data_IF_232554280322
#
_entry.id   IF_232554280322
#
_cell.length_a   1.000
_cell.length_b   1.000
_cell.length_c   1.000
_cell.angle_alpha   90.00
_cell.angle_beta   90.00
_cell.angle_gamma   90.00
#
_symmetry.space_group_name_H-M   'P 1'
#
loop_
_entity.id
_entity.type
_entity.pdbx_description
1 polymer ?
#
# COMPACT_ATOMS: atom_id res chain seq x y z
N UNK A 1 -13.45 42.79 32.66
CA UNK A 1 -12.29 42.38 32.20
C UNK A 1 -12.42 40.91 32.03
N UNK A 2 -12.50 40.43 30.70
CA UNK A 2 -13.55 39.66 30.22
C UNK A 2 -12.12 38.25 30.17
N UNK A 3 -12.29 37.15 30.31
CA UNK A 3 -11.52 35.99 30.36
C UNK A 3 -11.20 36.10 28.74
N UNK A 4 -9.50 36.15 28.68
CA UNK A 4 -9.47 36.20 27.13
C UNK A 4 -9.51 34.61 26.75
N UNK A 5 -10.12 34.26 25.51
CA UNK A 5 -10.52 33.21 24.86
C UNK A 5 -9.19 32.18 23.89
N UNK A 6 -8.44 31.86 24.81
CA UNK A 6 -7.01 31.26 24.21
C UNK A 6 -7.70 29.89 23.02
N UNK A 7 -7.57 30.88 21.99
CA UNK A 7 -7.25 30.01 20.81
C UNK A 7 -6.65 28.54 20.46
N UNK A 8 -7.14 27.80 20.31
CA UNK A 8 -6.71 26.32 20.76
C UNK A 8 -5.58 26.14 18.77
N UNK A 9 -4.28 26.25 19.43
CA UNK A 9 -3.60 25.63 18.33
C UNK A 9 -4.15 24.94 17.04
N UNK A 10 -4.01 25.74 15.94
CA UNK A 10 -4.29 24.35 14.74
C UNK A 10 -3.27 23.35 15.21
N UNK A 11 -4.00 22.66 14.61
CA UNK A 11 -3.09 21.34 14.56
C UNK A 11 -3.09 21.00 12.71
N UNK A 12 -1.48 21.91 12.50
CA UNK A 12 -1.37 22.45 11.53
C UNK A 12 -0.04 20.73 10.71
N UNK A 13 -1.29 20.18 10.27
CA UNK A 13 -0.30 18.92 9.66
C UNK A 13 0.74 19.17 9.25
N UNK A 14 1.49 17.83 9.06
CA UNK A 14 3.07 17.98 8.90
C UNK A 14 2.89 17.94 7.09
N UNK A 15 3.89 18.77 6.70
CA UNK A 15 3.85 18.70 4.83
C UNK A 15 4.71 17.16 4.56
N UNK A 16 3.70 17.19 3.90
CA UNK A 16 3.95 15.88 2.70
C UNK A 16 5.86 15.98 2.23
N UNK A 17 6.50 14.74 2.55
CA UNK A 17 8.20 14.59 2.46
C UNK A 17 8.58 14.98 1.54
N UNK A 18 9.44 15.82 1.02
CA UNK A 18 10.04 16.42 -0.34
C UNK A 18 9.80 15.32 -1.54
N UNK A 19 9.63 15.52 -2.66
CA UNK A 19 9.12 14.48 -3.82
C UNK A 19 7.73 13.50 -3.45
N UNK A 20 6.98 13.88 -2.74
CA UNK A 20 5.65 13.18 -2.22
C UNK A 20 6.07 11.89 -2.12
N UNK A 21 4.84 11.45 -1.51
CA UNK A 21 4.20 10.01 -1.36
C UNK A 21 4.61 9.18 -2.20
N UNK A 22 4.54 8.04 -2.06
CA UNK A 22 4.70 6.54 -2.72
C UNK A 22 3.53 5.79 -2.47
N UNK A 23 2.60 5.58 -2.92
CA UNK A 23 1.70 4.95 -2.48
C UNK A 23 1.45 3.43 -3.33
N UNK A 24 1.74 2.59 -2.67
CA UNK A 24 2.00 1.09 -3.46
C UNK A 24 0.85 0.20 -3.51
N UNK A 25 -0.33 1.12 -2.47
CA UNK A 25 -1.36 -0.16 -2.24
C UNK A 25 -2.60 0.84 -3.09
N UNK A 26 -3.43 1.00 -3.91
CA UNK A 26 -4.72 1.91 -3.85
C UNK A 26 -5.50 1.36 -5.32
N UNK A 27 -6.63 1.10 -5.41
CA UNK A 27 -7.55 0.55 -6.17
C UNK A 27 -8.30 2.17 -7.14
N UNK A 28 -7.15 2.53 -7.90
CA UNK A 28 -7.79 3.46 -8.25
C UNK A 28 -8.34 3.36 -9.69
N UNK A 29 -8.06 2.04 -10.04
CA UNK A 29 -8.79 1.98 -11.81
C UNK A 29 -10.68 1.37 -11.51
N UNK A 30 -11.11 2.09 -12.29
CA UNK A 30 -12.66 2.42 -12.03
C UNK A 30 -13.43 1.12 -12.84
N UNK A 31 -14.53 0.45 -12.36
CA UNK A 31 -15.04 -0.70 -12.52
C UNK A 31 -14.30 -1.82 -12.83
N UNK A 32 -13.36 -1.75 -12.26
CA UNK A 32 -12.64 -3.03 -11.91
C UNK A 32 -12.97 -4.30 -10.73
N UNK A 33 -12.93 -3.55 -9.58
CA UNK A 33 -12.85 -4.06 -8.15
C UNK A 33 -13.63 -3.59 -7.10
N UNK A 34 -13.51 -3.71 -6.20
CA UNK A 34 -14.94 -2.71 -5.22
C UNK A 34 -14.07 -1.07 -5.15
N UNK A 35 -12.75 -0.30 -5.71
CA UNK A 35 -12.26 0.72 -5.51
C UNK A 35 -13.61 1.43 -6.73
N UNK A 36 -13.35 3.07 -7.37
CA UNK A 36 -14.46 3.45 -7.74
C UNK A 36 -14.80 2.88 -9.06
N UNK A 37 -16.22 3.02 -9.16
CA UNK A 37 -17.17 2.92 -10.26
C UNK A 37 -17.09 3.29 -11.46
N UNK A 38 -16.83 4.96 -11.29
CA UNK A 38 -16.54 5.68 -12.03
C UNK A 38 -15.36 6.24 -12.62
N UNK A 39 -15.31 6.93 -13.66
CA UNK A 39 -13.98 7.84 -14.13
C UNK A 39 -13.73 9.30 -13.75
N UNK A 40 -14.76 10.13 -13.11
CA UNK A 40 -14.91 10.81 -12.13
C UNK A 40 -14.87 10.58 -10.71
N UNK A 41 -15.06 9.61 -10.11
CA UNK A 41 -14.80 8.78 -8.88
C UNK A 41 -13.44 8.63 -8.94
N UNK A 42 -12.93 8.26 -9.88
CA UNK A 42 -11.48 7.82 -9.56
C UNK A 42 -10.76 8.99 -9.81
N UNK A 43 -11.18 10.25 -10.52
CA UNK A 43 -10.47 11.41 -10.74
C UNK A 43 -10.75 12.06 -9.34
N UNK A 44 -11.61 11.81 -8.44
CA UNK A 44 -11.97 12.84 -7.03
C UNK A 44 -10.98 11.90 -6.17
N UNK A 45 -10.85 10.23 -6.10
CA UNK A 45 -9.43 9.72 -5.57
C UNK A 45 -8.44 10.36 -5.85
N UNK A 46 -7.58 10.72 -7.36
CA UNK A 46 -6.62 11.08 -7.52
C UNK A 46 -6.58 12.77 -7.00
N UNK A 47 -7.30 13.48 -6.63
CA UNK A 47 -7.74 14.74 -6.37
C UNK A 47 -7.39 14.52 -4.98
N UNK A 48 -7.96 14.22 -4.18
CA UNK A 48 -7.55 13.50 -2.88
C UNK A 48 -5.85 13.27 -2.72
N UNK A 49 -5.53 12.25 -3.23
CA UNK A 49 -4.36 12.05 -3.22
C UNK A 49 -3.31 12.75 -3.21
N UNK A 50 -3.12 13.41 -4.50
CA UNK A 50 -2.83 14.56 -4.88
C UNK A 50 -2.79 15.45 -3.70
N UNK A 51 -3.59 16.15 -3.30
CA UNK A 51 -3.75 16.82 -1.91
C UNK A 51 -3.10 16.56 -0.92
N UNK A 52 -2.93 15.39 -0.63
CA UNK A 52 -1.93 14.87 0.69
C UNK A 52 -0.67 14.45 0.50
N UNK A 53 -0.53 14.90 -0.99
CA UNK A 53 0.85 15.13 -1.38
C UNK A 53 1.39 13.98 -1.70
N UNK A 54 0.71 12.73 -2.20
CA UNK A 54 0.80 11.81 -3.25
C UNK A 54 1.46 12.31 -4.47
N UNK A 55 2.73 11.75 -4.91
CA UNK A 55 3.03 11.72 -6.79
C UNK A 55 2.99 10.93 -6.99
N UNK A 56 3.47 9.63 -6.96
CA UNK A 56 2.98 7.74 -7.54
C UNK A 56 2.44 7.14 -6.83
N UNK A 57 1.73 6.63 -7.51
CA UNK A 57 0.56 5.48 -7.18
C UNK A 57 0.79 4.31 -8.09
N UNK A 58 0.88 3.35 -7.21
CA UNK A 58 0.24 2.16 -8.22
C UNK A 58 -0.67 1.99 -8.13
N UNK A 59 -1.68 1.15 -9.17
CA UNK A 59 -2.85 1.11 -9.38
C UNK A 59 -2.93 -0.60 -8.97
N UNK A 60 -3.49 -1.14 -7.87
CA UNK A 60 -3.16 -2.34 -7.57
C UNK A 60 -4.56 -2.98 -6.98
N UNK A 61 -5.41 -3.00 -8.41
CA UNK A 61 -6.97 -3.84 -8.41
C UNK A 61 -6.46 -5.43 -8.43
N UNK A 62 -7.46 -5.75 -7.84
CA UNK A 62 -7.81 -7.50 -7.22
C UNK A 62 -7.62 -8.18 -8.19
N UNK A 63 -6.73 -9.17 -7.88
CA UNK A 63 -6.23 -10.23 -8.95
C UNK A 63 -6.34 -11.88 -8.01
N UNK A 64 -7.91 -12.35 -8.41
CA UNK A 64 -8.08 -13.58 -8.04
C UNK A 64 -7.72 -14.69 -8.69
N UNK A 65 -6.86 -15.75 -8.59
CA UNK A 65 -6.85 -16.61 -9.35
C UNK A 65 -7.94 -17.70 -9.62
N UNK A 66 -8.56 -17.93 -9.04
CA UNK A 66 -9.69 -18.49 -8.67
C UNK A 66 -10.68 -17.99 -8.89
N UNK A 67 -10.91 -16.00 -8.89
CA UNK A 67 -12.25 -15.65 -9.03
C UNK A 67 -11.92 -14.53 -10.25
N UNK A 68 -11.93 -13.45 -9.98
CA UNK A 68 -11.77 -12.65 -10.96
C UNK A 68 -10.64 -11.90 -11.05
N UNK A 69 -10.16 -12.34 -12.60
CA UNK A 69 -8.73 -12.10 -13.34
C UNK A 69 -9.44 -10.73 -14.25
N UNK A 70 -8.75 -9.27 -14.28
CA UNK A 70 -9.20 -8.54 -14.99
C UNK A 70 -8.38 -8.61 -15.92
N UNK A 71 -8.66 -8.47 -17.39
CA UNK A 71 -8.13 -7.93 -18.63
C UNK A 71 -7.02 -6.89 -18.31
N UNK A 72 -5.56 -7.25 -18.63
CA UNK A 72 -4.52 -6.30 -18.45
C UNK A 72 -4.44 -5.16 -19.49
N UNK A 73 -4.92 -5.56 -20.57
CA UNK A 73 -5.24 -4.86 -21.75
C UNK A 73 -6.09 -3.27 -21.66
N UNK A 74 -7.62 -3.87 -21.04
CA UNK A 74 -8.11 -2.80 -20.55
C UNK A 74 -7.26 -2.12 -19.23
N UNK A 75 -6.85 -2.34 -18.04
CA UNK A 75 -6.26 -2.28 -17.40
C UNK A 75 -5.26 -0.70 -17.60
N UNK A 76 -4.03 -1.26 -19.18
CA UNK A 76 -3.33 -0.47 -19.70
C UNK A 76 -3.94 0.49 -19.83
N UNK A 77 -4.93 0.19 -20.66
CA UNK A 77 -5.69 1.52 -21.41
C UNK A 77 -6.39 2.54 -20.22
N UNK A 78 -6.88 1.95 -19.40
CA UNK A 78 -7.28 3.38 -18.07
C UNK A 78 -6.15 4.01 -17.48
N UNK A 79 -5.33 3.46 -17.51
CA UNK A 79 -4.00 3.58 -16.77
C UNK A 79 -3.59 4.69 -17.74
N UNK A 80 -3.68 4.32 -18.93
CA UNK A 80 -2.84 5.62 -20.35
C UNK A 80 -3.98 6.62 -19.91
N UNK A 81 -5.41 6.69 -19.88
CA UNK A 81 -6.02 7.16 -20.17
C UNK A 81 -6.02 8.46 -18.48
N UNK A 82 -5.99 7.50 -17.55
CA UNK A 82 -5.69 8.31 -16.00
C UNK A 82 -4.80 8.70 -16.24
N UNK A 83 -3.44 9.03 -16.65
CA UNK A 83 -1.94 9.35 -16.38
C UNK A 83 -1.91 10.13 -17.30
N UNK A 84 -2.70 10.71 -18.50
CA UNK A 84 -2.98 11.76 -19.27
C UNK A 84 -3.65 12.95 -18.75
N UNK A 85 -4.89 12.41 -18.17
CA UNK A 85 -5.04 13.67 -16.97
C UNK A 85 -4.91 14.03 -15.53
N UNK A 86 -4.25 13.23 -15.73
CA UNK A 86 -2.87 13.94 -14.36
C UNK A 86 -1.58 14.62 -14.89
N UNK A 87 -1.78 14.21 -15.74
CA UNK A 87 -0.35 15.44 -16.60
C UNK A 87 -1.16 16.81 -16.60
N UNK A 88 -2.39 16.94 -16.84
CA UNK A 88 -3.15 18.10 -17.38
C UNK A 88 -3.58 18.44 -14.97
N UNK A 89 -3.93 18.15 -15.07
CA UNK A 89 -4.87 18.27 -13.58
C UNK A 89 -3.95 17.78 -12.47
N UNK A 90 -2.59 17.22 -12.54
CA UNK A 90 -1.79 17.05 -11.13
C UNK A 90 -0.39 16.45 -11.70
N UNK A 91 0.11 17.79 -11.45
CA UNK A 91 1.59 18.49 -12.23
C UNK A 91 2.15 17.43 -11.44
N UNK A 92 2.78 16.56 -11.94
CA UNK A 92 3.78 15.89 -11.37
C UNK A 92 3.38 14.33 -10.22
N UNK A 93 1.80 14.25 -10.67
CA UNK A 93 1.45 12.79 -10.21
C UNK A 93 1.97 12.00 -11.29
N UNK A 94 1.79 10.81 -10.71
CA UNK A 94 2.33 9.62 -12.13
C UNK A 94 1.92 8.17 -11.21
N UNK A 95 1.23 7.27 -12.32
CA UNK A 95 0.07 6.28 -12.02
C UNK A 95 1.09 4.89 -12.21
N UNK A 96 1.27 4.03 -11.95
CA UNK A 96 1.84 2.87 -12.43
C UNK A 96 0.89 1.53 -12.55
N UNK A 97 1.15 0.48 -13.72
CA UNK A 97 0.20 -0.77 -13.06
C UNK A 97 0.85 -1.76 -12.05
N UNK A 98 0.06 -2.23 -11.16
CA UNK A 98 0.12 -3.42 -10.72
C UNK A 98 -0.81 -4.14 -10.34
N UNK A 99 -1.16 -5.00 -8.77
CA UNK A 99 -1.76 -5.90 -8.26
C UNK A 99 -1.66 -6.15 -6.93
N UNK A 100 -2.71 -6.02 -6.80
CA UNK A 100 -3.42 -7.38 -4.84
C UNK A 100 -3.40 -8.40 -5.56
N UNK A 101 -2.28 -9.18 -5.38
CA UNK A 101 -2.91 -10.77 -5.38
C UNK A 101 -3.33 -12.04 -4.33
N UNK A 102 -4.62 -12.32 -4.30
CA UNK A 102 -4.89 -13.09 -3.57
C UNK A 102 -4.11 -14.18 -3.47
N UNK A 103 -3.70 -14.99 -3.28
CA UNK A 103 -2.31 -15.81 -3.49
C UNK A 103 -3.15 -16.86 -3.25
N UNK A 104 -3.03 -18.02 -4.77
CA UNK A 104 -3.86 -19.36 -4.71
C UNK A 104 -3.29 -20.31 -5.67
N UNK A 105 -3.50 -20.91 -6.00
CA UNK A 105 -2.86 -21.84 -7.22
C UNK A 105 -2.42 -21.70 -8.42
N UNK A 106 -1.52 -21.44 -8.75
CA UNK A 106 -1.22 -20.96 -10.32
C UNK A 106 -0.44 -19.32 -10.49
N UNK A 107 -0.75 -19.07 -9.46
CA UNK A 107 -0.47 -17.36 -9.24
C UNK A 107 1.48 -17.26 -9.79
N UNK A 108 2.07 -17.81 -9.46
CA UNK A 108 3.67 -17.82 -10.04
C UNK A 108 3.40 -18.03 -11.32
N UNK A 109 2.91 -18.85 -11.96
CA UNK A 109 2.84 -19.19 -13.42
C UNK A 109 2.29 -17.89 -14.03
N UNK A 110 0.92 -17.55 -13.87
CA UNK A 110 0.61 -16.04 -14.34
C UNK A 110 1.23 -14.80 -13.98
N UNK A 111 1.95 -14.49 -13.28
CA UNK A 111 2.97 -13.83 -13.24
C UNK A 111 4.50 -13.88 -14.05
N UNK A 112 5.13 -15.05 -14.27
CA UNK A 112 5.25 -15.39 -15.20
C UNK A 112 5.46 -15.05 -16.42
N UNK A 113 3.44 -15.06 -16.51
CA UNK A 113 3.49 -14.98 -18.28
C UNK A 113 2.87 -13.76 -18.56
N UNK A 114 2.78 -12.82 -17.48
CA UNK A 114 2.50 -11.66 -17.54
C UNK A 114 0.92 -11.33 -17.48
N UNK A 115 0.28 -12.53 -17.37
CA UNK A 115 -1.24 -12.07 -16.79
C UNK A 115 -1.78 -11.59 -15.78
N UNK A 116 -0.41 -11.80 -14.68
CA UNK A 116 -0.71 -10.69 -13.60
C UNK A 116 0.51 -9.94 -13.42
N UNK A 117 0.13 -8.38 -13.56
CA UNK A 117 1.19 -7.62 -13.38
C UNK A 117 2.04 -7.47 -12.24
N UNK A 118 2.93 -7.86 -11.96
CA UNK A 118 3.78 -7.03 -11.27
C UNK A 118 4.00 -5.33 -10.74
N UNK A 119 4.14 -4.89 -9.43
CA UNK A 119 4.34 -3.88 -9.25
C UNK A 119 5.44 -2.82 -9.85
N UNK A 120 4.93 -1.68 -10.89
CA UNK A 120 5.56 -1.45 -11.59
C UNK A 120 6.33 -1.99 -12.91
N UNK A 121 5.95 -3.37 -12.94
CA UNK A 121 7.11 -3.91 -13.72
C UNK A 121 8.23 -4.57 -13.12
N UNK A 122 8.52 -4.53 -11.91
CA UNK A 122 9.80 -4.75 -10.99
C UNK A 122 9.72 -6.11 -10.92
N UNK A 123 10.21 -6.81 -9.89
CA UNK A 123 10.42 -8.31 -8.91
C UNK A 123 9.17 -8.30 -7.72
N UNK A 124 8.64 -7.21 -7.31
CA UNK A 124 7.77 -7.13 -6.45
C UNK A 124 6.41 -7.49 -6.99
N UNK A 125 5.93 -7.45 -5.91
CA UNK A 125 4.70 -8.48 -6.18
C UNK A 125 3.61 -8.63 -4.71
N UNK A 126 2.31 -7.45 -4.70
CA UNK A 126 1.99 -7.35 -3.76
C UNK A 126 0.84 -8.68 -3.64
N UNK A 127 0.68 -9.08 -2.03
CA UNK A 127 0.02 -10.51 -2.26
C UNK A 127 -0.59 -10.58 -0.69
N UNK A 128 -2.03 -10.96 -0.77
CA UNK A 128 -3.13 -10.61 0.10
C UNK A 128 -3.20 -12.55 0.34
N UNK A 129 -3.50 -12.27 1.51
CA UNK A 129 -4.46 -13.94 1.98
C UNK A 129 -5.59 -13.72 3.01
N UNK A 130 -6.29 -14.64 2.89
CA UNK A 130 -7.51 -14.55 4.12
C UNK A 130 -7.03 -14.47 5.41
N UNK A 131 -7.80 -13.61 6.52
CA UNK A 131 -6.74 -13.21 7.37
C UNK A 131 -6.75 -14.52 8.58
N UNK A 132 -7.34 -15.60 7.97
CA UNK A 132 -7.32 -17.38 9.09
C UNK A 132 -6.06 -17.73 8.28
N UNK A 133 -5.00 -17.28 7.56
CA UNK A 133 -4.02 -17.99 6.65
C UNK A 133 -3.29 -18.58 8.19
N UNK A 134 -3.27 -20.13 7.64
CA UNK A 134 -1.95 -20.76 8.82
C UNK A 134 -0.25 -20.29 8.04
N UNK A 135 0.46 -20.69 9.24
CA UNK A 135 1.35 -20.39 9.34
C UNK A 135 2.44 -21.23 7.95
N UNK A 136 2.34 -22.43 8.02
CA UNK A 136 3.02 -23.44 6.92
C UNK A 136 2.09 -22.89 5.85
N UNK A 137 0.85 -22.09 5.75
CA UNK A 137 0.19 -22.21 4.08
C UNK A 137 1.10 -20.54 3.82
N UNK A 138 1.18 -19.80 4.54
CA UNK A 138 1.92 -18.13 4.28
C UNK A 138 3.10 -18.68 3.77
N UNK A 139 4.51 -19.45 4.64
CA UNK A 139 6.10 -19.58 4.84
C UNK A 139 5.69 -20.52 3.44
N UNK A 140 4.66 -21.56 2.66
CA UNK A 140 5.10 -21.84 1.73
C UNK A 140 4.90 -21.33 0.01
N UNK A 141 3.91 -20.22 0.57
CA UNK A 141 3.73 -19.35 -0.50
C UNK A 141 4.60 -18.33 -0.84
N UNK A 142 5.44 -17.71 0.46
CA UNK A 142 6.51 -16.96 0.11
C UNK A 142 7.47 -17.44 -0.73
N UNK A 143 7.58 -19.18 0.00
CA UNK A 143 8.71 -19.73 -0.82
C UNK A 143 8.39 -20.32 -2.30
N UNK A 144 7.56 -20.40 -2.34
CA UNK A 144 6.87 -20.31 -3.96
C UNK A 144 7.26 -19.29 -4.77
N UNK A 145 7.16 -18.07 -4.49
CA UNK A 145 6.99 -16.52 -5.03
C UNK A 145 8.88 -16.32 -5.08
N UNK A 146 9.53 -16.72 -4.27
CA UNK A 146 10.63 -16.28 -3.76
C UNK A 146 11.66 -17.33 -4.86
N UNK A 147 11.33 -18.62 -4.80
CA UNK A 147 11.65 -19.34 -5.73
C UNK A 147 11.21 -19.19 -7.39
N UNK A 148 10.74 -18.65 -7.42
CA UNK A 148 10.03 -17.76 -9.01
C UNK A 148 10.92 -16.27 -9.43
N UNK A 149 11.89 -15.96 -8.28
CA UNK A 149 12.55 -14.81 -8.95
C UNK A 149 11.70 -13.66 -8.34
N UNK A 150 10.55 -13.35 -7.42
CA UNK A 150 9.53 -12.34 -6.80
C UNK A 150 9.87 -12.10 -5.69
N UNK A 151 9.78 -10.87 -5.43
CA UNK A 151 9.97 -10.57 -3.69
C UNK A 151 8.73 -10.31 -3.86
N UNK A 152 8.35 -10.90 -2.39
CA UNK A 152 6.93 -10.67 -1.98
C UNK A 152 6.73 -9.50 -0.74
N UNK A 153 5.69 -8.44 -1.70
CA UNK A 153 5.27 -7.22 -0.28
C UNK A 153 3.67 -8.15 0.09
N UNK A 154 3.63 -8.67 1.44
CA UNK A 154 2.58 -9.10 2.08
C UNK A 154 1.89 -7.73 2.40
N UNK A 155 0.41 -7.65 1.32
CA UNK A 155 -0.35 -6.62 1.92
C UNK A 155 -0.80 -6.56 3.14
N UNK A 156 -1.62 -5.53 3.55
CA UNK A 156 -1.90 -4.85 4.91
C UNK A 156 -2.20 -5.76 6.45
N UNK A 157 -0.57 -6.50 6.46
CA UNK A 157 -0.02 -7.61 7.40
C UNK A 157 -0.74 -7.57 8.70
N UNK A 158 -1.38 -6.48 9.61
CA UNK A 158 -1.62 -6.33 10.66
C UNK A 158 -2.94 -7.03 10.70
N UNK A 159 -3.75 -7.41 9.41
CA UNK A 159 -4.70 -8.23 9.41
C UNK A 159 -4.78 -9.73 9.56
N UNK A 160 -3.27 -10.21 9.53
CA UNK A 160 -3.32 -11.63 9.78
C UNK A 160 -2.34 -11.81 10.99
N UNK A 161 -3.55 -12.72 12.12
CA UNK A 161 -3.33 -12.50 13.65
C UNK A 161 -1.97 -13.76 13.41
N UNK A 162 -1.72 -14.25 12.69
CA UNK A 162 -0.51 -15.14 12.79
C UNK A 162 0.46 -14.43 13.03
N UNK A 163 0.62 -13.31 12.16
CA UNK A 163 1.75 -12.60 12.16
C UNK A 163 2.01 -11.36 13.55
N UNK A 164 0.62 -10.92 13.95
CA UNK A 164 0.57 -9.80 15.06
C UNK A 164 0.41 -10.25 16.05
N UNK A 165 0.19 -12.09 16.34
CA UNK A 165 0.79 -12.83 17.46
C UNK A 165 2.21 -13.45 17.45
N UNK A 166 2.76 -13.05 16.89
CA UNK A 166 3.76 -13.92 16.95
C UNK A 166 5.29 -12.66 15.70
N UNK A 167 5.11 -11.51 16.02
CA UNK A 167 6.39 -10.99 15.64
C UNK A 167 7.83 -12.14 15.15
N UNK A 168 7.85 -12.62 16.08
CA UNK A 168 9.14 -13.23 15.27
C UNK A 168 8.85 -13.95 14.21
N UNK A 169 7.89 -14.58 13.85
CA UNK A 169 7.69 -14.77 12.57
C UNK A 169 7.54 -14.36 11.40
N UNK A 170 7.66 -13.19 11.82
CA UNK A 170 7.39 -12.03 10.58
C UNK A 170 8.56 -11.69 10.24
N UNK A 171 9.21 -11.45 11.31
CA UNK A 171 10.78 -11.51 10.80
C UNK A 171 11.83 -12.69 10.32
N UNK A 172 11.31 -13.68 10.62
CA UNK A 172 11.73 -14.93 10.07
C UNK A 172 11.75 -15.09 8.51
N UNK A 173 10.10 -14.58 7.99
CA UNK A 173 9.66 -14.13 6.99
C UNK A 173 10.98 -13.24 6.21
N UNK A 174 10.82 -12.28 6.80
CA UNK A 174 11.89 -11.26 5.84
C UNK A 174 12.74 -11.53 5.48
N UNK A 175 14.08 -12.42 6.77
CA UNK A 175 15.13 -13.01 6.72
C UNK A 175 15.34 -14.04 5.72
N UNK A 176 14.41 -15.09 5.71
CA UNK A 176 14.64 -16.53 5.19
C UNK A 176 14.09 -16.25 3.50
N UNK A 177 13.11 -15.20 3.44
CA UNK A 177 12.40 -14.90 2.17
C UNK A 177 12.61 -13.97 1.41
N UNK A 178 13.10 -13.11 2.34
CA UNK A 178 13.17 -11.70 1.82
C UNK A 178 11.63 -10.87 1.65
N UNK A 179 10.92 -11.57 2.26
CA UNK A 179 9.54 -10.76 2.28
C UNK A 179 9.62 -9.36 2.93
N UNK A 180 8.78 -8.51 2.41
CA UNK A 180 8.59 -7.04 2.81
C UNK A 180 6.93 -7.04 3.56
N UNK A 181 7.26 -5.81 4.18
CA UNK A 181 5.64 -6.12 5.12
C UNK A 181 5.10 -4.82 4.97
N UNK A 182 3.90 -4.39 4.54
CA UNK A 182 3.12 -3.66 4.13
C UNK A 182 1.58 -3.25 5.26
N UNK A 183 1.56 -2.34 5.71
CA UNK A 183 1.00 -1.99 6.65
C UNK A 183 -0.45 -0.68 6.22
N UNK A 184 -1.50 -0.28 6.40
CA UNK A 184 -2.57 0.47 6.11
C UNK A 184 -2.38 1.64 6.92
N UNK A 185 -2.35 2.94 6.38
CA UNK A 185 -2.05 4.09 6.85
C UNK A 185 -3.52 4.40 7.84
N UNK A 186 -4.82 4.21 7.35
CA UNK A 186 -5.98 3.81 8.17
C UNK A 186 -5.85 3.12 9.62
N UNK A 187 -4.79 1.87 9.46
CA UNK A 187 -4.49 1.26 10.43
C UNK A 187 -3.66 1.96 12.07
N UNK A 188 -2.94 3.22 11.99
CA UNK A 188 -2.75 3.81 12.54
C UNK A 188 -3.23 4.70 13.32
N UNK A 189 -4.76 4.95 12.69
CA UNK A 189 -5.16 6.99 12.58
C UNK A 189 -6.59 5.73 13.42
N UNK A 190 -7.11 4.81 12.97
CA UNK A 190 -8.66 4.39 13.75
C UNK A 190 -7.87 3.80 15.10
N UNK A 191 -9.12 3.68 15.90
CA UNK A 191 -8.82 2.65 17.15
C UNK A 191 -8.60 1.05 16.38
N UNK A 192 -7.82 0.54 16.72
CA UNK A 192 -7.71 -1.13 16.60
C UNK A 192 -7.51 -2.10 17.91
N UNK A 193 -7.75 -3.04 17.61
CA UNK A 193 -7.54 -4.60 18.42
C UNK A 193 -6.14 -3.75 19.30
N UNK A 194 -6.43 -3.99 20.62
CA UNK A 194 -4.98 -4.06 21.74
C UNK A 194 -3.81 -4.91 21.40
N UNK A 195 -3.97 -5.76 20.82
CA UNK A 195 -3.35 -6.74 19.68
C UNK A 195 -2.45 -6.23 18.60
N UNK A 196 -3.23 -5.59 17.71
CA UNK A 196 -3.06 -4.71 17.15
C UNK A 196 -1.77 -3.18 17.10
N UNK A 197 -2.69 -2.73 18.00
CA UNK A 197 -1.34 -1.38 18.70
C UNK A 197 -0.27 -1.45 19.08
N UNK A 198 -0.42 -2.87 19.74
CA UNK A 198 0.85 -3.35 20.67
C UNK A 198 1.70 -3.89 19.90
N UNK A 199 1.35 -4.63 18.41
CA UNK A 199 2.40 -5.54 17.82
C UNK A 199 3.15 -3.97 16.70
N UNK A 200 2.02 -3.08 16.72
CA UNK A 200 2.69 -1.78 15.65
C UNK A 200 3.60 -0.85 16.63
N UNK A 201 3.61 -0.91 17.63
CA UNK A 201 4.33 0.05 18.62
C UNK A 201 5.69 -0.54 18.61
N UNK A 202 5.51 -2.24 18.39
CA UNK A 202 7.13 -2.65 18.14
C UNK A 202 7.79 -2.79 16.77
N UNK A 203 6.93 -2.86 15.91
CA UNK A 203 7.16 -3.43 14.93
C UNK A 203 7.64 -2.13 13.82
N UNK A 204 6.82 -1.04 14.07
CA UNK A 204 7.41 0.00 13.31
C UNK A 204 9.09 0.08 14.00
N UNK A 205 9.04 0.34 15.02
CA UNK A 205 10.93 1.02 15.18
C UNK A 205 11.53 -0.49 15.32
N UNK A 206 11.30 -1.43 15.33
CA UNK A 206 12.38 -2.54 15.18
C UNK A 206 12.38 -3.04 13.39
N UNK A 207 11.76 -2.16 12.75
CA UNK A 207 12.30 -2.01 11.64
C UNK A 207 11.35 -3.70 10.47
N UNK A 208 9.93 -3.82 11.33
CA UNK A 208 9.40 -5.07 10.56
C UNK A 208 8.41 -5.03 9.61
N UNK A 209 8.10 -3.26 9.79
CA UNK A 209 6.90 -2.72 8.67
C UNK A 209 8.29 -1.96 7.70
N UNK A 210 7.70 -2.46 6.49
CA UNK A 210 8.79 -1.91 5.39
C UNK A 210 7.77 -0.72 4.50
N UNK A 211 6.69 -0.68 4.08
CA UNK A 211 5.77 0.54 3.74
C UNK A 211 4.75 0.42 4.62
N UNK A 212 4.10 1.62 4.32
CA UNK A 212 3.43 2.14 5.16
C UNK A 212 2.11 2.99 3.32
N UNK A 213 0.98 2.27 3.02
CA UNK A 213 0.04 2.32 1.84
C UNK A 213 -1.48 2.98 2.38
N UNK A 214 -1.99 3.71 1.20
CA UNK A 214 -3.14 3.83 1.89
C UNK A 214 -4.21 2.74 1.63
N UNK A 215 -4.49 1.72 0.81
CA UNK A 215 -5.36 0.73 0.62
C UNK A 215 -7.02 1.51 0.05
N UNK A 216 -6.58 3.23 -0.59
CA UNK A 216 -7.94 3.47 -0.79
C UNK A 216 -8.63 2.90 -1.79
N UNK A 217 -9.90 2.86 -1.47
CA UNK A 217 -10.92 2.45 -2.52
C UNK A 217 -11.81 3.82 -2.91
N UNK A 218 -12.03 4.47 -2.40
CA UNK A 218 -13.11 5.61 -2.71
C UNK A 218 -12.86 7.05 -1.98
N UNK A 219 -13.83 7.98 -1.71
CA UNK A 219 -13.59 9.24 -1.36
C UNK A 219 -13.83 9.58 0.55
N UNK A 220 -14.91 8.82 0.58
CA UNK A 220 -15.43 9.02 1.68
C UNK A 220 -15.30 7.71 2.54
N UNK A 221 -15.23 6.34 2.36
CA UNK A 221 -14.65 5.15 3.02
C UNK A 221 -13.60 5.07 2.01
N UNK A 222 -12.69 4.05 3.05
CA UNK A 222 -11.32 3.58 2.98
C UNK A 222 -10.50 4.35 1.90
N UNK A 223 -10.90 5.69 2.31
CA UNK A 223 -9.85 6.81 1.32
C UNK A 223 -8.60 7.04 1.83
N UNK A 224 -7.36 7.76 0.82
CA UNK A 224 -6.16 8.00 1.47
C UNK A 224 -5.99 8.80 2.45
N UNK A 225 -4.90 8.31 3.69
CA UNK A 225 -4.90 9.10 4.69
C UNK A 225 -3.31 9.11 4.61
N UNK A 226 -2.70 9.16 3.29
CA UNK A 226 -1.06 8.84 4.09
C UNK A 226 -0.57 10.34 4.78
N UNK A 227 -1.01 11.46 4.68
CA UNK A 227 -0.63 12.66 5.09
C UNK A 227 -0.94 12.44 6.48
N UNK A 228 -1.84 11.96 7.33
CA UNK A 228 -2.44 12.30 8.37
C UNK A 228 -1.67 10.68 9.34
N UNK A 229 -1.38 10.00 8.22
CA UNK A 229 -0.20 9.03 9.03
C UNK A 229 0.72 9.13 9.21
N UNK A 230 1.32 9.76 8.57
CA UNK A 230 2.74 10.76 8.36
C UNK A 230 3.54 11.11 9.59
N UNK A 231 2.12 11.98 9.29
CA UNK A 231 2.23 13.26 10.52
C UNK A 231 2.25 12.56 12.00
N UNK A 232 1.66 11.30 11.98
CA UNK A 232 1.56 10.55 13.39
C UNK A 232 2.91 9.85 13.75
N UNK A 233 2.94 9.36 12.73
CA UNK A 233 4.64 8.47 12.70
C UNK A 233 5.36 9.28 12.87
N UNK A 234 5.85 10.51 12.01
CA UNK A 234 6.92 11.61 12.56
C UNK A 234 7.01 12.15 13.69
N UNK A 235 5.67 12.24 14.49
CA UNK A 235 5.44 12.47 15.76
C UNK A 235 6.32 11.28 16.69
N UNK A 236 5.56 10.26 16.24
CA UNK A 236 5.97 9.37 17.30
C UNK A 236 7.23 8.46 17.48
N UNK A 237 7.95 8.21 16.05
CA UNK A 237 9.31 7.53 15.73
C UNK A 237 10.12 8.73 14.97
N UNK A 238 9.74 9.80 14.66
CA UNK A 238 10.39 10.86 13.86
C UNK A 238 10.30 10.58 12.39
N UNK A 239 10.77 11.66 11.88
CA UNK A 239 10.65 12.29 10.15
C UNK A 239 11.21 11.44 9.24
N UNK A 240 12.59 10.83 9.69
CA UNK A 240 13.53 9.72 8.96
C UNK A 240 12.74 8.74 8.51
N UNK A 241 12.32 8.28 9.71
CA UNK A 241 11.29 6.77 9.68
C UNK A 241 10.44 7.49 8.86
N UNK A 242 9.56 7.81 9.48
CA UNK A 242 8.23 8.56 8.39
C UNK A 242 8.75 8.20 6.64
N UNK A 243 9.52 8.99 6.90
CA UNK A 243 10.20 9.34 5.16
C UNK A 243 10.40 7.94 4.19
N UNK A 244 11.29 6.86 5.54
CA UNK A 244 11.64 6.26 4.45
C UNK A 244 10.29 4.95 4.59
N UNK A 245 9.08 4.68 5.60
CA UNK A 245 8.06 4.06 4.98
C UNK A 245 6.99 4.45 4.36
N UNK A 246 6.89 5.61 3.81
CA UNK A 246 5.82 6.47 2.96
C UNK A 246 6.00 6.58 1.61
N UNK A 247 7.74 6.78 1.38
CA UNK A 247 8.63 7.23 0.29
C UNK A 247 9.67 6.21 -0.08
N UNK A 248 10.76 6.47 1.12
CA UNK A 248 12.30 5.89 0.31
C UNK A 248 12.32 4.71 0.14
N UNK A 249 11.69 3.74 0.89
CA UNK A 249 11.77 2.12 0.61
C UNK A 249 11.40 1.83 -1.16
N UNK A 250 9.80 2.86 -0.83
CA UNK A 250 8.99 2.04 -2.55
C UNK A 250 9.72 2.28 -3.52
N UNK A 251 10.86 4.11 -3.62
CA UNK A 251 11.21 4.54 -4.37
C UNK A 251 12.41 3.74 -4.73
N UNK A 252 13.14 3.26 -3.69
CA UNK A 252 14.13 2.02 -3.82
C UNK A 252 13.24 1.20 -4.79
N UNK A 253 12.53 0.24 -4.51
CA UNK A 253 12.71 -1.00 -4.63
C UNK A 253 11.74 -1.18 -5.75
N UNK A 254 11.10 0.42 -6.88
CA UNK A 254 10.35 0.54 -7.79
C UNK A 254 11.22 0.94 -8.50
N UNK A 255 12.70 1.69 -8.36
CA UNK A 255 13.43 2.69 -9.38
C UNK A 255 14.34 1.41 -9.94
N UNK A 256 14.32 0.27 -9.58
CA UNK A 256 15.40 -0.39 -10.30
C UNK A 256 15.52 -0.90 -12.05
N UNK A 257 14.12 0.04 -12.39
CA UNK A 257 13.43 -0.54 -13.69
C UNK A 257 13.17 0.72 -14.78
N UNK A 258 13.57 1.68 -14.19
CA UNK A 258 13.22 3.10 -14.77
C UNK A 258 14.67 3.59 -15.56
#
# INVERSE_FOLDING_TARGET
MGPAVTQAAGNSLMPAPKGGFVDIHHHILFGVDDGPKSREEALAMLALSYQEGTRRIIATSHFDPLGSCPDVGRLLSQLAELNALCMERFPGLSLSLGAEIFFGEGVRRRLRSGVIPTLAGSEHVLVEFAPSVAKDYLEKALRHLANGGFVTILAHMERYPVLVKDPAFARYLKEKYGALLQVNAETFLLPQRLSVRRFLKRAVPEGLVDFVASDAHGTLRRKTRLLEAYGKLAALYGEPLAVSLFQGRAAEALNRNM
#
